data_IF_144315335195
#
_entry.id   IF_144315335195
#
_cell.length_a   1.000
_cell.length_b   1.000
_cell.length_c   1.000
_cell.angle_alpha   90.00
_cell.angle_beta   90.00
_cell.angle_gamma   90.00
#
_symmetry.space_group_name_H-M   'P 1'
#
loop_
_entity.id
_entity.type
_entity.pdbx_description
1 polymer ?
#
# COMPACT_ATOMS: atom_id res chain seq x y z
N UNK A 1 -3.76 15.25 13.60
CA UNK A 1 -4.46 13.85 13.80
C UNK A 1 -5.62 13.51 13.08
N UNK A 2 -4.76 12.69 12.21
CA UNK A 2 -5.59 12.04 10.80
C UNK A 2 -6.82 12.06 11.09
N UNK A 3 -7.89 12.28 10.37
CA UNK A 3 -9.62 12.50 10.30
C UNK A 3 -9.61 10.88 9.32
N UNK A 4 -10.41 10.13 10.01
CA UNK A 4 -11.17 8.93 9.52
C UNK A 4 -12.29 9.50 8.04
N UNK A 5 -12.04 9.22 7.08
CA UNK A 5 -12.42 9.12 6.00
C UNK A 5 -14.00 8.97 6.22
N UNK A 6 -15.02 9.32 5.81
CA UNK A 6 -16.71 8.93 5.00
C UNK A 6 -16.52 7.85 4.33
N UNK A 7 -17.43 6.84 4.44
CA UNK A 7 -17.46 6.22 3.66
C UNK A 7 -17.86 6.56 1.64
N UNK A 8 -18.51 7.44 1.39
CA UNK A 8 -18.78 8.06 0.41
C UNK A 8 -17.33 8.75 -0.04
N UNK A 9 -16.52 8.98 0.95
CA UNK A 9 -15.42 10.44 0.72
C UNK A 9 -13.78 8.92 0.29
N UNK A 10 -14.16 7.94 0.64
CA UNK A 10 -13.20 6.75 0.56
C UNK A 10 -13.87 5.84 -0.80
N UNK A 11 -15.06 5.67 -0.87
CA UNK A 11 -15.30 5.27 -2.34
C UNK A 11 -14.68 6.54 -3.05
N UNK A 12 -14.93 8.00 -2.90
CA UNK A 12 -14.20 8.62 -4.31
C UNK A 12 -12.60 8.53 -4.64
N UNK A 13 -12.35 8.57 -2.93
CA UNK A 13 -10.57 8.23 -3.01
C UNK A 13 -10.55 7.10 -4.08
N UNK A 14 -10.45 6.08 -3.48
CA UNK A 14 -10.44 4.37 -4.29
C UNK A 14 -10.67 4.69 -5.80
N UNK A 15 -11.89 5.55 -6.28
CA UNK A 15 -11.88 5.90 -8.04
C UNK A 15 -10.43 6.76 -8.39
N UNK A 16 -9.95 7.05 -7.46
CA UNK A 16 -8.43 7.88 -7.61
C UNK A 16 -7.26 7.34 -7.82
N UNK A 17 -7.33 6.18 -6.81
CA UNK A 17 -6.63 5.46 -6.41
C UNK A 17 -6.61 3.89 -7.03
N UNK A 18 -6.28 4.04 -8.24
CA UNK A 18 -6.14 2.48 -9.28
C UNK A 18 -5.40 1.16 -8.69
N UNK A 19 -6.49 0.75 -8.66
CA UNK A 19 -5.44 -0.65 -7.72
C UNK A 19 -5.67 -0.92 -6.27
N UNK A 20 -5.63 -0.42 -5.83
CA UNK A 20 -6.26 -0.12 -4.13
C UNK A 20 -7.57 -0.90 -3.82
N UNK A 21 -7.61 -1.34 -2.83
CA UNK A 21 -9.02 -2.21 -2.40
C UNK A 21 -8.83 -2.10 -1.04
N UNK A 22 -10.44 -2.20 -0.45
CA UNK A 22 -10.52 -2.45 0.79
C UNK A 22 -10.88 -3.83 1.35
N UNK A 23 -9.47 -4.54 2.14
CA UNK A 23 -9.62 -5.53 2.22
C UNK A 23 -10.33 -5.82 4.03
N UNK A 24 -11.03 -6.27 4.77
CA UNK A 24 -11.15 -6.10 5.92
C UNK A 24 -11.53 -5.01 6.93
N UNK A 25 -11.47 -3.84 5.82
CA UNK A 25 -11.48 -2.77 6.50
C UNK A 25 -10.38 -1.82 6.32
N UNK A 26 -9.57 -2.00 5.58
CA UNK A 26 -8.31 -1.89 5.50
C UNK A 26 -7.67 -1.74 4.21
N UNK A 27 -6.76 -0.69 3.51
CA UNK A 27 -6.36 -0.31 2.36
C UNK A 27 -5.22 -1.61 2.19
N UNK A 28 -5.54 -2.47 0.62
CA UNK A 28 -4.84 -3.60 0.39
C UNK A 28 -4.33 -3.37 -1.14
N UNK A 29 -2.98 -3.44 -1.04
CA UNK A 29 -2.58 -3.64 -2.66
C UNK A 29 -1.69 -4.61 -3.32
N UNK A 30 -1.66 -5.60 -4.21
CA UNK A 30 -0.55 -5.86 -4.50
C UNK A 30 0.03 -5.47 -5.76
N UNK A 31 1.53 -4.96 -5.73
CA UNK A 31 2.27 -4.91 -7.27
C UNK A 31 3.30 -5.95 -7.65
N UNK A 32 3.47 -6.14 -8.92
CA UNK A 32 4.08 -6.86 -9.75
C UNK A 32 5.28 -6.50 -10.87
N UNK A 33 6.33 -6.75 -10.17
CA UNK A 33 7.54 -6.57 -11.10
C UNK A 33 7.96 -7.61 -11.80
N UNK A 34 8.74 -7.25 -12.91
CA UNK A 34 9.86 -7.85 -13.96
C UNK A 34 10.56 -9.34 -12.92
N UNK A 35 11.37 -8.67 -12.00
CA UNK A 35 12.20 -9.38 -11.09
C UNK A 35 12.11 -9.61 -9.81
N UNK A 36 12.15 -10.66 -9.05
CA UNK A 36 12.83 -10.16 -7.47
C UNK A 36 13.10 -9.08 -7.08
N UNK A 37 14.21 -8.77 -7.41
CA UNK A 37 15.23 -7.47 -6.91
C UNK A 37 14.69 -6.11 -7.18
N UNK A 38 13.81 -6.16 -8.33
CA UNK A 38 13.13 -5.16 -8.42
C UNK A 38 11.88 -4.54 -7.46
N UNK A 39 11.33 -6.08 -6.68
CA UNK A 39 10.23 -6.08 -5.97
C UNK A 39 10.77 -5.23 -4.51
N UNK A 40 12.08 -6.37 -4.47
CA UNK A 40 12.29 -5.77 -3.39
C UNK A 40 12.80 -4.36 -2.61
N UNK A 41 13.58 -3.86 -4.25
CA UNK A 41 14.19 -2.57 -4.33
C UNK A 41 12.65 -1.53 -4.21
N UNK A 42 11.35 -1.62 -4.63
CA UNK A 42 9.96 -0.93 -4.53
C UNK A 42 9.97 -0.89 -2.50
N UNK A 43 10.17 -2.18 -2.14
CA UNK A 43 9.83 -2.43 -0.99
C UNK A 43 10.32 -1.55 -0.21
N UNK A 44 12.02 -1.57 -0.37
CA UNK A 44 12.64 -0.47 0.56
C UNK A 44 12.12 0.89 0.30
N UNK A 45 12.11 1.40 -0.56
CA UNK A 45 11.20 2.53 -0.98
C UNK A 45 10.09 2.95 -0.22
N UNK A 46 9.49 1.69 -0.03
CA UNK A 46 7.86 2.50 0.84
C UNK A 46 8.40 2.53 2.12
N UNK A 47 9.32 1.44 2.80
CA UNK A 47 9.78 1.68 3.74
C UNK A 47 10.72 2.80 4.28
N UNK A 48 11.31 3.43 4.03
CA UNK A 48 11.61 4.34 3.70
C UNK A 48 10.94 6.27 3.85
N UNK A 49 9.92 6.01 2.73
CA UNK A 49 8.50 6.95 2.92
C UNK A 49 8.28 7.01 4.15
N UNK A 50 7.80 5.51 4.79
CA UNK A 50 6.19 5.16 5.52
C UNK A 50 7.47 5.60 7.02
N UNK A 51 9.12 5.38 7.31
CA UNK A 51 9.64 6.25 8.67
C UNK A 51 9.34 7.59 8.06
N UNK A 52 9.72 8.12 7.28
CA UNK A 52 9.73 9.79 6.97
C UNK A 52 8.02 10.16 7.16
N UNK A 53 7.44 9.21 7.08
CA UNK A 53 5.70 9.64 7.27
C UNK A 53 5.73 9.53 8.57
N UNK A 54 6.37 9.17 9.70
CA UNK A 54 5.68 8.37 11.22
C UNK A 54 4.41 7.22 10.61
N UNK A 55 4.33 6.85 9.37
CA UNK A 55 3.34 6.07 9.06
C UNK A 55 3.45 5.12 8.30
N UNK A 56 3.12 3.90 9.21
CA UNK A 56 3.30 2.37 8.48
C UNK A 56 2.50 1.51 8.18
N UNK A 57 2.62 1.11 7.34
CA UNK A 57 1.92 0.05 6.79
C UNK A 57 1.52 -1.35 7.93
N UNK A 58 0.57 -2.39 7.79
CA UNK A 58 0.89 -3.14 8.44
C UNK A 58 1.93 -4.46 8.38
N UNK A 59 1.51 -4.65 6.88
CA UNK A 59 2.56 -5.36 6.46
C UNK A 59 3.02 -4.86 4.96
N UNK A 60 4.38 -5.15 5.17
CA UNK A 60 4.90 -5.26 3.33
C UNK A 60 5.74 -6.57 3.15
N UNK A 61 4.66 -7.10 2.49
CA UNK A 61 5.41 -8.52 1.77
C UNK A 61 6.40 -8.70 0.99
N UNK A 62 6.98 -8.78 0.48
CA UNK A 62 7.81 -9.64 -1.17
C UNK A 62 8.07 -11.03 -1.12
N UNK A 63 7.14 -11.26 -2.09
CA UNK A 63 7.46 -12.43 -2.61
C UNK A 63 7.89 -12.99 -4.02
N UNK A 64 8.06 -13.52 -4.89
CA UNK A 64 8.40 -13.85 -6.21
C UNK A 64 7.77 -12.78 -6.85
N UNK A 65 8.51 -12.12 -7.69
CA UNK A 65 7.77 -10.85 -8.34
C UNK A 65 7.06 -10.07 -7.77
N UNK A 66 6.74 -10.24 -6.78
CA UNK A 66 5.30 -9.23 -5.80
C UNK A 66 5.78 -8.89 -5.16
N UNK A 67 4.94 -7.41 -4.49
CA UNK A 67 5.23 -6.69 -3.14
C UNK A 67 3.43 -6.76 -2.76
N UNK A 68 3.29 -7.14 -1.54
CA UNK A 68 1.58 -6.87 -1.05
C UNK A 68 2.07 -5.69 0.02
N UNK A 69 1.14 -4.53 -0.01
CA UNK A 69 1.23 -3.28 1.15
C UNK A 69 -0.47 -3.08 1.70
N UNK A 70 -0.31 -3.58 2.71
CA UNK A 70 -1.21 -3.93 3.97
C UNK A 70 -1.69 -2.64 4.85
N UNK A 71 -2.56 -1.95 4.32
CA UNK A 71 -2.97 -1.03 6.07
C UNK A 71 -3.93 -0.60 6.27
#
# INVERSE_FOLDING_TARGET
>A
MAQKLTETELATALEATLGWTIEHGRLSRTFSFDTYSSGAAFAVRVMMLAEKMDHHPDSLEVTWKKVAVNS
#
